data_IF_298143094396
#
_entry.id   IF_298143094396
#
_cell.length_a   1.000
_cell.length_b   1.000
_cell.length_c   1.000
_cell.angle_alpha   90.00
_cell.angle_beta   90.00
_cell.angle_gamma   90.00
#
_symmetry.space_group_name_H-M   'P 1'
#
loop_
_entity.id
_entity.type
_entity.pdbx_description
1 polymer ?
#
# COMPACT_ATOMS: atom_id res chain seq x y z
N UNK A 1 5.62 -43.89 -8.74
CA UNK A 1 6.83 -42.49 -8.56
C UNK A 1 6.38 -41.74 -7.91
N UNK A 2 7.18 -42.00 -6.41
CA UNK A 2 6.73 -40.61 -5.58
C UNK A 2 7.49 -39.25 -6.05
N UNK A 3 6.39 -38.41 -6.45
CA UNK A 3 6.93 -37.17 -6.99
C UNK A 3 8.03 -36.27 -6.10
N UNK A 4 9.11 -35.66 -6.04
CA UNK A 4 9.78 -34.53 -5.13
C UNK A 4 9.33 -34.27 -4.76
N UNK A 5 8.80 -34.31 -3.20
CA UNK A 5 7.84 -33.04 -2.41
C UNK A 5 8.80 -31.38 -2.25
N UNK A 6 8.70 -30.79 -3.38
CA UNK A 6 9.26 -29.69 -3.40
C UNK A 6 8.58 -28.95 -1.83
N UNK A 7 9.83 -28.89 -0.93
CA UNK A 7 9.38 -28.09 0.57
C UNK A 7 7.99 -27.11 0.00
N UNK A 8 7.21 -26.95 0.65
CA UNK A 8 5.99 -25.99 0.49
C UNK A 8 6.85 -24.33 0.48
N UNK A 9 6.18 -23.56 0.16
CA UNK A 9 6.48 -21.69 -0.17
C UNK A 9 5.95 -21.45 1.50
N UNK A 10 6.93 -21.16 2.26
CA UNK A 10 6.75 -20.35 3.64
C UNK A 10 6.19 -19.33 3.61
N UNK A 11 5.09 -19.00 4.20
CA UNK A 11 4.30 -17.82 4.12
C UNK A 11 4.37 -17.11 5.32
N UNK A 12 4.50 -16.10 5.65
CA UNK A 12 4.52 -15.02 6.59
C UNK A 12 2.95 -13.77 6.09
N UNK A 13 2.15 -14.01 7.45
CA UNK A 13 0.92 -13.11 7.15
C UNK A 13 0.82 -12.14 8.28
N UNK A 14 1.22 -10.70 7.19
CA UNK A 14 0.92 -9.98 8.45
C UNK A 14 -0.96 -8.74 8.34
N UNK A 15 -1.45 -8.94 9.64
CA UNK A 15 -2.68 -8.24 9.47
C UNK A 15 -3.15 -7.86 10.91
N UNK A 16 -3.24 -6.52 11.13
CA UNK A 16 -3.95 -6.20 12.22
C UNK A 16 -5.35 -6.53 12.55
N UNK A 17 -6.33 -7.40 11.86
CA UNK A 17 -7.05 -7.85 11.89
C UNK A 17 -7.67 -9.29 11.72
N UNK A 18 -7.75 -9.62 13.06
CA UNK A 18 -7.40 -11.24 13.47
C UNK A 18 -8.11 -12.26 12.58
N UNK A 19 -9.99 -11.79 12.39
CA UNK A 19 -10.56 -12.58 11.17
C UNK A 19 -10.24 -13.03 9.74
N UNK A 20 -9.09 -11.23 9.73
CA UNK A 20 -8.77 -11.36 7.79
C UNK A 20 -7.50 -12.03 7.83
N UNK A 21 -7.01 -12.00 8.93
CA UNK A 21 -5.64 -12.91 8.88
C UNK A 21 -5.54 -14.33 9.10
N UNK A 22 -7.06 -14.53 9.87
CA UNK A 22 -6.76 -16.25 10.17
C UNK A 22 -7.61 -16.81 8.76
N UNK A 23 -8.54 -16.19 8.22
CA UNK A 23 -8.72 -16.39 6.66
C UNK A 23 -7.74 -16.38 5.56
N UNK A 24 -7.21 -15.84 5.29
CA UNK A 24 -6.05 -15.45 4.80
C UNK A 24 -5.43 -16.51 5.18
N UNK A 25 -4.34 -16.98 6.19
CA UNK A 25 -3.82 -18.12 6.46
C UNK A 25 -4.80 -19.74 6.25
N UNK A 26 -6.04 -19.93 6.48
CA UNK A 26 -6.55 -20.62 5.88
C UNK A 26 -6.17 -21.22 4.67
N UNK A 27 -7.13 -20.01 3.91
CA UNK A 27 -6.54 -20.28 2.28
C UNK A 27 -5.25 -20.41 2.40
N UNK A 28 -4.35 -20.32 2.17
CA UNK A 28 -3.09 -20.42 2.39
C UNK A 28 -2.62 -22.36 2.66
N UNK A 29 -2.88 -22.04 3.85
CA UNK A 29 -2.55 -23.67 4.46
C UNK A 29 -3.98 -24.96 3.77
N UNK A 30 -5.01 -24.47 2.66
CA UNK A 30 -5.93 -25.29 1.82
C UNK A 30 -4.62 -25.67 0.76
N UNK A 31 -3.98 -24.96 0.54
CA UNK A 31 -2.87 -25.30 -0.95
C UNK A 31 -2.16 -26.49 -0.58
N UNK A 32 -1.90 -26.96 -1.43
CA UNK A 32 -0.67 -28.81 -0.96
C UNK A 32 0.72 -28.20 -0.69
N UNK A 33 1.13 -26.79 -1.80
CA UNK A 33 2.39 -26.46 -1.95
C UNK A 33 2.58 -25.20 -0.97
N UNK A 34 2.33 -25.02 -0.28
CA UNK A 34 2.23 -23.63 0.67
C UNK A 34 1.69 -23.97 2.20
N UNK A 35 2.43 -23.87 2.81
CA UNK A 35 2.27 -22.98 4.43
C UNK A 35 2.95 -21.76 5.34
N UNK A 36 1.35 -21.30 6.26
CA UNK A 36 1.52 -20.44 6.77
C UNK A 36 2.87 -20.61 7.79
N UNK A 37 4.22 -20.32 8.06
CA UNK A 37 5.24 -20.37 9.20
C UNK A 37 4.85 -19.36 10.07
N UNK A 38 4.53 -18.54 10.44
CA UNK A 38 3.77 -17.24 11.22
C UNK A 38 3.28 -16.03 11.12
N UNK A 39 2.42 -15.65 11.85
CA UNK A 39 1.18 -14.56 11.94
C UNK A 39 1.40 -13.37 12.45
N UNK A 40 1.66 -12.04 11.72
CA UNK A 40 1.91 -10.81 12.56
C UNK A 40 1.23 -10.48 13.06
N UNK A 41 0.36 -9.39 14.19
CA UNK A 41 -0.92 -8.40 13.95
C UNK A 41 -0.29 -6.97 13.73
N UNK A 42 1.26 -6.88 13.84
CA UNK A 42 1.89 -5.52 13.75
C UNK A 42 3.24 -5.56 12.92
N UNK A 43 4.15 -4.01 12.48
CA UNK A 43 5.40 -3.96 11.92
C UNK A 43 6.84 -4.94 12.78
N UNK A 44 6.27 -4.46 14.31
CA UNK A 44 7.28 -4.94 15.21
C UNK A 44 7.15 -6.42 14.99
N UNK A 45 6.23 -7.03 15.06
CA UNK A 45 6.52 -8.49 15.10
C UNK A 45 6.77 -8.85 13.63
N UNK A 46 6.28 -8.28 12.75
CA UNK A 46 6.64 -9.08 11.16
C UNK A 46 8.07 -8.71 10.87
N UNK A 47 8.63 -7.69 11.49
CA UNK A 47 10.10 -7.66 11.17
C UNK A 47 10.80 -8.97 12.55
N UNK A 48 10.44 -8.66 13.40
CA UNK A 48 10.92 -10.26 14.09
C UNK A 48 10.67 -11.68 13.58
N UNK A 49 9.61 -11.59 12.94
CA UNK A 49 9.00 -13.12 12.55
C UNK A 49 9.86 -13.23 11.31
N UNK A 50 9.91 -12.33 10.55
CA UNK A 50 10.91 -12.19 9.51
C UNK A 50 11.91 -12.84 9.71
N UNK A 51 12.41 -12.33 10.56
CA UNK A 51 14.03 -12.80 10.92
C UNK A 51 14.03 -14.11 11.50
N UNK A 52 13.39 -14.98 12.33
CA UNK A 52 13.53 -15.70 12.89
C UNK A 52 13.30 -16.94 12.08
N UNK A 53 11.89 -16.88 11.25
CA UNK A 53 11.20 -18.04 9.89
C UNK A 53 11.66 -17.28 8.46
N UNK A 54 12.33 -16.54 8.58
CA UNK A 54 12.90 -16.50 7.02
C UNK A 54 11.92 -16.95 5.68
N UNK A 55 10.60 -16.23 5.72
CA UNK A 55 9.46 -16.97 4.98
C UNK A 55 10.07 -16.68 3.47
N UNK A 56 9.94 -17.39 2.41
CA UNK A 56 9.84 -17.36 1.23
C UNK A 56 9.12 -16.29 0.38
N UNK A 57 7.89 -15.80 1.18
CA UNK A 57 6.96 -14.97 1.15
C UNK A 57 6.38 -14.41 2.02
N UNK A 58 6.00 -13.08 1.69
CA UNK A 58 5.16 -12.29 2.92
C UNK A 58 4.01 -11.54 2.46
N UNK A 59 3.08 -11.83 3.21
CA UNK A 59 2.13 -10.69 2.52
C UNK A 59 1.39 -9.81 3.77
N UNK A 60 1.47 -8.69 3.76
CA UNK A 60 1.72 -7.78 4.41
C UNK A 60 0.75 -6.37 4.44
N UNK A 61 -0.03 -6.35 4.93
CA UNK A 61 -1.25 -5.12 5.25
C UNK A 61 -0.27 -3.63 5.32
N UNK A 62 -0.86 -2.58 4.32
CA UNK A 62 -0.51 -1.60 4.59
C UNK A 62 -1.01 -0.63 5.73
N UNK A 63 -1.50 -1.17 6.09
CA UNK A 63 -2.01 -0.42 7.64
C UNK A 63 -1.84 -1.36 8.76
N UNK A 64 -1.04 -1.08 9.70
CA UNK A 64 -0.66 -1.40 10.61
C UNK A 64 -0.75 -0.83 11.98
N UNK A 65 -0.87 -1.44 13.37
CA UNK A 65 -0.75 -0.53 14.19
C UNK A 65 0.07 0.48 14.74
N UNK A 66 1.49 0.46 14.60
CA UNK A 66 2.42 0.53 14.80
C UNK A 66 3.02 1.18 14.06
N UNK A 67 3.58 1.22 12.85
CA UNK A 67 3.90 1.46 11.30
C UNK A 67 3.13 1.33 10.23
N UNK A 68 3.49 1.89 8.92
CA UNK A 68 3.10 1.69 8.15
C UNK A 68 3.55 0.23 7.07
N UNK A 69 2.84 -0.60 6.98
CA UNK A 69 3.28 -2.00 6.29
C UNK A 69 5.20 -1.63 5.39
N UNK A 70 4.38 -0.23 4.69
CA UNK A 70 5.49 -0.46 3.49
C UNK A 70 6.97 0.25 4.57
N UNK A 71 6.96 0.72 5.50
CA UNK A 71 8.05 1.09 6.45
C UNK A 71 8.53 -0.35 7.24
N UNK A 72 7.47 -1.46 7.17
CA UNK A 72 7.99 -2.70 7.73
C UNK A 72 8.52 -3.18 6.90
N UNK A 73 8.46 -3.30 5.40
CA UNK A 73 8.66 -3.88 4.03
C UNK A 73 10.24 -3.32 4.34
N UNK A 74 10.15 -2.26 3.96
CA UNK A 74 11.48 -1.51 3.78
C UNK A 74 12.68 -1.53 5.12
N UNK A 75 12.16 -2.36 6.28
CA UNK A 75 13.06 -2.32 7.78
C UNK A 75 13.70 -3.60 6.79
N UNK A 76 13.02 -4.44 7.03
CA UNK A 76 12.65 -6.15 6.31
C UNK A 76 13.74 -6.13 5.35
N UNK A 77 13.83 -5.44 4.33
CA UNK A 77 14.37 -5.55 3.15
C UNK A 77 15.93 -4.94 3.07
N UNK A 78 16.23 -4.20 4.41
CA UNK A 78 17.49 -3.42 4.68
C UNK A 78 18.69 -4.33 5.52
N UNK A 79 17.93 -5.24 6.04
CA UNK A 79 18.06 -6.32 6.47
C UNK A 79 18.68 -7.99 5.25
N UNK A 80 17.45 -8.01 4.56
CA UNK A 80 17.00 -8.81 3.65
C UNK A 80 16.73 -8.65 2.34
N UNK A 81 17.97 -8.40 1.41
CA UNK A 81 17.44 -7.27 -0.09
C UNK A 81 16.40 -8.03 -0.66
N UNK A 82 16.67 -9.44 -0.53
CA UNK A 82 15.70 -10.38 -1.49
C UNK A 82 14.58 -10.99 -1.02
N UNK A 83 14.22 -10.00 0.10
CA UNK A 83 13.38 -10.07 1.03
C UNK A 83 11.39 -10.12 -0.13
N UNK A 84 11.03 -10.87 -0.41
CA UNK A 84 9.84 -10.74 -1.49
C UNK A 84 8.58 -10.73 -0.65
N UNK A 85 7.84 -9.15 -0.61
CA UNK A 85 6.85 -8.91 0.26
C UNK A 85 5.79 -8.42 -0.79
N UNK A 86 4.51 -9.27 -0.86
CA UNK A 86 3.36 -8.42 -1.22
C UNK A 86 2.72 -7.87 -0.44
N UNK A 87 2.31 -6.65 -1.02
CA UNK A 87 1.36 -5.99 -0.50
C UNK A 87 0.05 -6.48 -0.28
N UNK A 88 -0.86 -6.12 0.75
CA UNK A 88 -2.20 -6.74 0.90
C UNK A 88 -2.88 -5.09 1.29
N UNK A 89 -3.86 -4.97 0.95
CA UNK A 89 -4.87 -3.58 1.03
C UNK A 89 -6.36 -3.91 0.84
N UNK A 90 -7.31 -3.29 1.59
CA UNK A 90 -9.21 -3.04 1.40
C UNK A 90 -9.35 -2.28 0.32
N UNK A 91 -8.19 -1.51 0.20
CA UNK A 91 -8.24 0.08 -1.24
C UNK A 91 -7.60 0.31 -1.66
N UNK A 92 -7.91 0.68 -2.81
CA UNK A 92 -7.34 1.11 -3.99
C UNK A 92 -6.63 2.86 -4.01
N UNK A 93 -5.50 2.88 -3.00
CA UNK A 93 -4.81 4.51 -2.96
C UNK A 93 -3.78 4.06 -4.25
N UNK A 94 -3.74 4.59 -5.24
CA UNK A 94 -2.44 4.83 -6.09
C UNK A 94 -1.42 5.26 -5.90
N UNK A 95 -1.28 6.22 -4.84
CA UNK A 95 -0.14 6.88 -4.36
C UNK A 95 0.68 5.85 -3.25
N UNK A 96 0.28 5.12 -2.74
CA UNK A 96 0.33 3.86 -1.64
C UNK A 96 0.56 3.03 -2.03
N UNK A 97 0.03 2.42 -3.75
CA UNK A 97 0.71 1.46 -4.22
C UNK A 97 1.69 1.91 -5.20
N UNK A 98 2.20 3.12 -5.44
CA UNK A 98 3.55 3.82 -6.09
C UNK A 98 4.54 3.66 -4.82
N UNK A 99 4.56 4.36 -4.06
CA UNK A 99 5.10 4.19 -2.62
C UNK A 99 5.40 2.84 -2.37
N UNK A 100 4.66 1.87 -2.39
CA UNK A 100 5.18 0.56 -2.24
C UNK A 100 5.84 -0.01 -3.21
N UNK A 101 5.51 -0.08 -4.68
CA UNK A 101 6.27 -0.44 -5.38
C UNK A 101 7.79 0.09 -5.09
N UNK A 102 8.34 1.61 -5.90
CA UNK A 102 9.08 1.93 -5.38
C UNK A 102 9.92 1.65 -3.87
N UNK A 103 9.40 1.57 -3.07
CA UNK A 103 9.89 0.79 -2.00
C UNK A 103 10.66 -0.59 -2.25
N UNK A 104 10.08 -1.21 -3.20
CA UNK A 104 10.41 -3.16 -3.42
C UNK A 104 9.65 -3.74 -3.18
N UNK A 105 8.18 -3.73 -3.41
CA UNK A 105 7.20 -5.08 -3.35
C UNK A 105 7.57 -5.35 -4.46
N UNK A 106 6.81 -6.65 -4.40
CA UNK A 106 7.09 -7.26 -5.84
C UNK A 106 5.41 -7.82 -6.17
N UNK A 107 4.84 -7.51 -5.11
CA UNK A 107 2.92 -7.63 -6.00
C UNK A 107 2.14 -6.83 -4.96
N UNK A 108 0.83 -6.44 -5.62
CA UNK A 108 0.15 -5.87 -4.87
C UNK A 108 -1.18 -6.99 -4.99
N UNK A 109 -1.71 -7.40 -3.31
CA UNK A 109 -3.39 -7.96 -3.55
C UNK A 109 -4.35 -6.72 -2.98
N UNK A 110 -5.81 -7.18 -3.97
CA UNK A 110 -7.06 -6.79 -2.50
C UNK A 110 -7.09 -8.08 -1.70
N UNK A 111 -7.39 -7.65 -1.03
CA UNK A 111 -8.29 -8.41 0.17
C UNK A 111 -9.33 -8.79 -0.02
N UNK A 112 -10.02 -8.35 -1.21
CA UNK A 112 -11.13 -9.04 -1.87
C UNK A 112 -11.02 -9.94 -3.16
N UNK A 113 -9.28 -10.00 -3.56
CA UNK A 113 -9.13 -11.00 -4.54
C UNK A 113 -9.69 -12.40 -4.25
N UNK A 114 -9.91 -12.84 -4.82
CA UNK A 114 -10.42 -14.52 -4.93
C UNK A 114 -9.48 -15.46 -4.44
N UNK A 115 -9.57 -16.31 -3.47
CA UNK A 115 -8.72 -17.16 -3.03
C UNK A 115 -7.93 -17.82 -4.13
N UNK A 116 -8.01 -18.11 -4.93
CA UNK A 116 -7.18 -19.14 -6.60
C UNK A 116 -6.16 -17.97 -7.10
N UNK A 117 -6.38 -16.79 -7.11
CA UNK A 117 -5.99 -15.55 -7.68
C UNK A 117 -4.66 -15.33 -6.54
N UNK A 118 -4.93 -15.18 -5.29
CA UNK A 118 -4.13 -14.56 -4.38
C UNK A 118 -3.26 -15.77 -4.63
N UNK A 119 -3.26 -17.14 -4.66
CA UNK A 119 -2.50 -18.38 -4.39
C UNK A 119 -1.66 -18.02 -5.66
N UNK A 120 -2.27 -17.81 -6.57
CA UNK A 120 -1.15 -17.86 -7.66
C UNK A 120 -0.29 -16.52 -8.05
N UNK A 121 -0.67 -15.95 -7.34
CA UNK A 121 -0.25 -14.20 -7.33
C UNK A 121 1.25 -14.42 -6.25
N UNK A 122 1.00 -15.79 -5.15
CA UNK A 122 2.19 -15.94 -4.29
C UNK A 122 3.09 -16.97 -4.74
N UNK A 123 2.55 -18.04 -6.23
CA UNK A 123 3.62 -18.48 -6.03
C UNK A 123 4.26 -18.03 -7.59
N UNK A 124 3.99 -16.92 -8.17
CA UNK A 124 4.45 -16.23 -9.60
C UNK A 124 5.53 -15.23 -8.68
N UNK A 125 5.28 -14.66 -7.70
CA UNK A 125 6.23 -13.69 -6.46
C UNK A 125 7.18 -14.86 -5.65
N UNK A 126 7.36 -15.90 -5.42
CA UNK A 126 7.69 -16.97 -4.95
C UNK A 126 8.88 -17.14 -6.34
N UNK A 127 8.09 -17.81 -7.71
CA UNK A 127 9.41 -18.14 -8.67
C UNK A 127 9.94 -16.59 -9.12
N UNK A 128 10.19 -15.83 -8.32
CA UNK A 128 11.12 -14.04 -8.48
C UNK A 128 10.02 -13.51 -9.69
N UNK A 129 9.03 -13.71 -10.07
CA UNK A 129 8.24 -12.37 -10.68
C UNK A 129 7.79 -11.02 -10.11
N UNK A 130 8.12 -10.47 -10.87
CA UNK A 130 6.94 -8.83 -10.19
C UNK A 130 5.89 -9.22 -10.96
N UNK A 131 4.53 -9.51 -9.96
CA UNK A 131 3.22 -9.20 -10.68
C UNK A 131 2.34 -8.20 -9.94
N UNK A 132 1.93 -7.16 -11.11
CA UNK A 132 0.86 -6.43 -11.07
C UNK A 132 -0.60 -7.07 -11.43
N UNK A 133 -1.77 -6.98 -10.46
CA UNK A 133 -2.85 -7.07 -11.27
C UNK A 133 -3.22 -6.31 -12.17
N UNK A 134 -4.14 -6.74 -13.25
CA UNK A 134 -4.05 -5.45 -14.64
C UNK A 134 -4.82 -4.33 -13.95
N UNK A 135 -5.46 -4.52 -13.11
CA UNK A 135 -6.54 -3.49 -12.26
C UNK A 135 -5.59 -1.95 -12.06
N UNK A 136 -4.14 -2.79 -11.29
CA UNK A 136 -3.51 -1.50 -10.54
C UNK A 136 -2.57 -1.54 -11.63
N UNK A 137 -2.13 -2.25 -13.11
CA UNK A 137 -1.44 -1.39 -13.73
C UNK A 137 -1.91 -0.44 -14.54
N UNK A 138 -3.66 -0.93 -15.02
CA UNK A 138 -4.08 0.16 -15.91
C UNK A 138 -4.13 1.32 -15.09
N UNK A 139 -4.42 1.62 -13.34
CA UNK A 139 -4.58 2.54 -12.60
C UNK A 139 -3.45 3.36 -12.63
N UNK A 140 -2.09 2.46 -12.52
CA UNK A 140 -0.72 3.35 -13.00
C UNK A 140 -0.73 3.99 -14.01
N UNK A 141 -1.34 3.45 -15.01
CA UNK A 141 -0.76 3.98 -16.14
C UNK A 141 -1.33 5.35 -16.36
N UNK A 142 -3.05 5.30 -15.99
CA UNK A 142 -3.60 6.65 -15.71
C UNK A 142 -3.35 7.87 -15.46
N UNK A 143 -2.19 7.47 -14.22
CA UNK A 143 -1.99 8.30 -13.41
C UNK A 143 -0.33 8.45 -13.75
N UNK A 144 0.50 8.22 -14.23
CA UNK A 144 2.00 8.32 -15.03
C UNK A 144 2.30 9.22 -14.82
N UNK A 145 1.55 10.12 -15.65
CA UNK A 145 1.08 11.57 -16.27
C UNK A 145 0.74 12.53 -15.57
N UNK A 146 0.27 12.22 -14.43
CA UNK A 146 -0.41 13.46 -13.32
C UNK A 146 0.38 14.10 -12.97
N UNK A 147 0.65 15.31 -12.71
CA UNK A 147 1.71 15.95 -12.02
C UNK A 147 1.22 16.50 -10.88
N UNK A 148 2.51 15.84 -9.88
CA UNK A 148 2.28 15.76 -8.23
C UNK A 148 2.01 17.47 -7.52
N UNK A 149 1.55 17.41 -6.92
CA UNK A 149 0.93 18.62 -6.08
C UNK A 149 2.30 18.36 -5.26
N UNK A 150 2.82 19.67 -5.72
CA UNK A 150 3.68 20.78 -4.62
C UNK A 150 3.57 20.58 -3.41
N UNK A 151 4.87 20.77 -2.51
CA UNK A 151 5.17 20.70 -0.90
C UNK A 151 3.73 21.67 -1.25
N UNK A 152 4.23 22.97 -0.89
CA UNK A 152 2.80 23.98 -0.52
C UNK A 152 1.37 24.12 -1.14
N UNK A 153 1.31 23.06 -2.43
CA UNK A 153 -0.31 22.78 -2.57
C UNK A 153 -0.52 21.81 -1.42
N UNK A 154 0.27 20.67 -1.08
CA UNK A 154 -0.67 19.31 -0.33
C UNK A 154 -0.36 20.02 1.18
N UNK A 155 -0.19 21.20 1.77
CA UNK A 155 0.21 22.14 2.73
C UNK A 155 -1.33 22.82 2.80
N UNK A 156 -1.35 23.64 1.18
CA UNK A 156 -2.97 23.91 1.27
C UNK A 156 -4.07 23.60 1.74
N UNK A 157 -3.68 22.14 0.97
CA UNK A 157 -4.98 20.86 0.90
C UNK A 157 -5.14 20.14 2.15
N UNK A 158 -4.21 20.24 2.83
CA UNK A 158 -4.61 19.74 4.47
C UNK A 158 -5.23 20.78 5.04
N UNK A 159 -5.01 21.63 4.76
CA UNK A 159 -5.81 22.65 5.56
C UNK A 159 -6.85 22.90 4.94
N UNK A 160 -7.44 22.87 3.73
CA UNK A 160 -9.14 22.57 3.69
C UNK A 160 -9.52 21.33 3.67
N UNK A 161 -9.07 20.49 4.12
CA UNK A 161 -9.18 19.29 4.76
C UNK A 161 -9.97 19.49 6.45
N UNK A 162 -8.66 20.64 7.13
CA UNK A 162 -9.93 21.26 8.43
C UNK A 162 -10.54 22.28 8.33
N UNK A 163 -11.64 22.28 7.26
CA UNK A 163 -12.37 22.99 7.03
C UNK A 163 -11.75 24.72 7.09
N UNK A 164 -10.82 24.92 6.83
CA UNK A 164 -10.49 26.57 6.93
C UNK A 164 -10.37 26.84 5.39
N UNK A 165 -11.15 28.27 6.19
CA UNK A 165 -11.64 28.84 4.90
C UNK A 165 -9.80 29.93 4.14
N UNK A 166 -10.01 30.37 3.44
CA UNK A 166 -8.99 30.63 2.21
C UNK A 166 -8.21 31.52 3.05
N UNK A 167 -9.09 32.76 3.74
CA UNK A 167 -8.58 33.97 4.52
C UNK A 167 -7.82 33.33 6.23
N UNK A 168 -8.16 32.04 6.63
CA UNK A 168 -7.23 31.26 7.71
C UNK A 168 -5.92 31.14 6.99
N UNK A 169 -6.11 30.10 6.06
CA UNK A 169 -5.05 29.44 5.18
C UNK A 169 -4.01 30.30 4.77
N UNK A 170 -4.69 31.56 4.21
CA UNK A 170 -3.57 32.99 3.96
C UNK A 170 -2.66 33.00 5.32
N UNK A 171 -3.14 33.54 6.65
CA UNK A 171 -2.95 33.52 8.09
C UNK A 171 -1.82 32.74 8.22
N UNK A 172 -2.27 31.04 8.35
CA UNK A 172 -1.58 29.99 8.76
C UNK A 172 0.06 30.14 7.50
N UNK A 173 -0.20 30.18 6.45
CA UNK A 173 0.61 29.92 5.48
C UNK A 173 1.88 31.35 5.45
N UNK A 174 1.35 32.08 6.21
CA UNK A 174 2.15 33.76 5.82
C UNK A 174 1.95 34.09 3.83
N UNK A 175 0.86 34.20 3.42
CA UNK A 175 0.82 34.28 2.19
C UNK A 175 -0.36 35.26 1.86
N UNK A 176 -0.73 35.42 0.31
CA UNK A 176 -2.20 36.33 0.62
C UNK A 176 -3.21 35.14 -0.19
N UNK A 177 -4.58 35.86 0.39
CA UNK A 177 -5.72 35.49 -0.20
C UNK A 177 -5.57 34.99 -1.54
N UNK A 178 -5.12 35.63 -2.73
CA UNK A 178 -5.02 35.51 -3.70
C UNK A 178 -4.06 34.41 -4.20
N UNK A 179 -3.47 34.29 -3.51
CA UNK A 179 -1.86 33.00 -3.34
C UNK A 179 -2.80 31.57 -3.17
N UNK A 180 -3.07 31.89 -2.10
CA UNK A 180 -4.11 30.49 -1.78
C UNK A 180 -5.03 29.94 -2.88
N UNK A 181 -6.33 31.18 -3.45
CA UNK A 181 -6.52 30.83 -4.48
C UNK A 181 -6.20 30.16 -5.57
N UNK A 182 -4.87 31.10 -6.53
CA UNK A 182 -4.34 30.45 -6.96
C UNK A 182 -3.61 28.80 -6.90
N UNK A 183 -3.24 28.54 -5.38
CA UNK A 183 -2.79 27.06 -5.35
C UNK A 183 -4.48 26.06 -5.14
N UNK A 184 -5.37 26.32 -4.34
CA UNK A 184 -6.52 25.85 -4.97
C UNK A 184 -6.86 25.07 -6.27
N UNK A 185 -6.86 26.88 -6.87
CA UNK A 185 -7.45 25.94 -8.57
C UNK A 185 -6.21 25.04 -9.29
N UNK A 186 -4.71 25.38 -8.75
CA UNK A 186 -3.83 24.56 -9.67
C UNK A 186 -4.09 23.29 -9.00
N UNK A 187 -4.59 22.59 -7.77
CA UNK A 187 -4.53 21.24 -6.77
C UNK A 187 -5.89 20.92 -7.78
N UNK A 188 -6.82 22.07 -8.20
CA UNK A 188 -8.33 21.64 -8.69
C UNK A 188 -7.76 20.87 -9.94
N UNK A 189 -6.90 21.74 -11.17
CA UNK A 189 -6.18 21.36 -12.11
C UNK A 189 -5.76 19.49 -12.13
N UNK A 190 -4.70 20.03 -11.45
CA UNK A 190 -3.80 18.63 -11.21
C UNK A 190 -4.59 17.61 -11.07
N UNK A 191 -5.85 17.45 -9.62
CA UNK A 191 -6.59 16.38 -9.57
C UNK A 191 -7.72 16.45 -10.42
N UNK A 192 -7.89 17.07 -11.16
CA UNK A 192 -9.36 17.07 -12.77
C UNK A 192 -10.26 17.21 -11.60
N UNK A 193 -10.48 18.03 -11.00
CA UNK A 193 -11.07 18.18 -9.81
C UNK A 193 -12.43 19.51 -10.02
N UNK A 194 -13.71 19.45 -9.84
CA UNK A 194 -14.37 20.35 -10.13
C UNK A 194 -14.58 21.38 -9.40
N UNK A 195 -14.67 20.87 -8.12
CA UNK A 195 -14.34 21.70 -6.75
C UNK A 195 -13.66 21.46 -5.82
N UNK A 196 -13.28 22.21 -4.64
CA UNK A 196 -12.31 21.74 -3.65
C UNK A 196 -12.91 20.67 -3.05
N UNK A 197 -14.22 20.19 -2.84
CA UNK A 197 -14.14 19.37 -1.60
C UNK A 197 -14.07 18.04 -2.65
N UNK A 198 -14.53 17.74 -4.05
CA UNK A 198 -14.01 16.76 -5.29
C UNK A 198 -12.17 17.22 -4.88
N UNK A 199 -11.90 17.62 -4.92
CA UNK A 199 -10.22 17.59 -4.68
C UNK A 199 -9.73 17.04 -3.81
N UNK A 200 -10.28 17.80 -2.17
CA UNK A 200 -9.98 16.56 -0.77
C UNK A 200 -10.08 15.10 -1.23
N UNK A 201 -11.21 14.89 -1.48
CA UNK A 201 -12.24 13.45 -1.74
C UNK A 201 -10.85 12.37 -2.49
N UNK A 202 -10.42 13.04 -3.93
CA UNK A 202 -10.02 12.80 -4.89
C UNK A 202 -8.41 12.41 -4.10
N UNK A 203 -7.57 14.00 -3.62
CA UNK A 203 -6.61 13.40 -2.47
C UNK A 203 -6.61 12.40 -1.18
N UNK A 204 -7.30 12.24 -0.72
CA UNK A 204 -7.52 11.22 0.31
C UNK A 204 -7.40 9.97 -0.20
N UNK A 205 -8.46 9.32 -1.72
CA UNK A 205 -8.06 8.24 -1.96
C UNK A 205 -6.98 8.02 -2.61
N UNK A 206 -6.75 9.44 -2.98
CA UNK A 206 -4.91 8.59 -3.96
C UNK A 206 -3.93 8.73 -2.33
N UNK A 207 -4.44 8.64 -1.67
CA UNK A 207 -3.34 8.92 -0.55
C UNK A 207 -2.02 10.29 -0.34
N UNK A 208 -2.43 11.14 -1.15
CA UNK A 208 -1.70 12.38 -1.26
C UNK A 208 -1.69 13.22 -0.06
N UNK A 209 -2.79 12.93 0.94
CA UNK A 209 -2.49 13.78 2.33
C UNK A 209 -3.56 12.09 2.98
N UNK A 210 -2.72 12.46 4.19
CA UNK A 210 -3.55 11.12 5.43
C UNK A 210 -5.03 12.18 6.33
N UNK A 211 -5.95 11.40 6.73
CA UNK A 211 -6.52 11.95 7.69
C UNK A 211 -6.03 11.60 9.11
#
# INVERSE_FOLDING_TARGET
MRGIMKNPIRVLTVDDHPLVREGIASVINSQPDMQVVAQASDGREAISYFCEHKPDVTLMDLRLPDMSGIDAMIAIRGQFPEARVIMLTTFDCDAEIQRALLAGARSYILKSMPPREMAETMRQVHAGKKCLPAEVATRLAEHLSDEPLSERETEVLQRVMLGNRNRDIAQHLLISVETVKSHIKHIMEKLGASDRTQAFTIAVRRGMIQL
#
